data_IF_715336539047
#
_entry.id   IF_715336539047
#
_cell.length_a   1.000
_cell.length_b   1.000
_cell.length_c   1.000
_cell.angle_alpha   90.00
_cell.angle_beta   90.00
_cell.angle_gamma   90.00
#
_symmetry.space_group_name_H-M   'P 1'
#
loop_
_entity.id
_entity.type
_entity.pdbx_description
1 polymer ?
#
# COMPACT_ATOMS: atom_id res chain seq x y z
N UNK A 1 -10.05 21.09 -0.08
CA UNK A 1 -10.65 21.39 1.34
C UNK A 1 -11.19 19.89 2.21
N UNK A 2 -10.94 20.40 3.21
CA UNK A 2 -11.18 19.22 3.97
C UNK A 2 -13.01 19.12 4.77
N UNK A 3 -14.15 18.14 4.68
CA UNK A 3 -14.83 18.47 5.03
C UNK A 3 -15.11 19.10 6.51
N UNK A 4 -15.61 20.29 7.13
CA UNK A 4 -15.54 20.11 8.37
C UNK A 4 -16.92 19.63 9.20
N UNK A 5 -16.01 18.80 10.15
CA UNK A 5 -17.59 18.32 10.62
C UNK A 5 -17.09 18.38 12.83
N UNK A 6 -18.23 18.58 13.34
CA UNK A 6 -17.90 19.08 14.51
C UNK A 6 -17.14 17.55 15.51
N UNK A 7 -16.81 16.59 14.27
CA UNK A 7 -15.66 15.83 15.07
C UNK A 7 -15.02 15.32 14.19
N UNK A 8 -13.66 14.68 14.59
CA UNK A 8 -12.66 14.33 14.22
C UNK A 8 -12.91 12.38 13.12
N UNK A 9 -11.76 12.37 12.84
CA UNK A 9 -11.10 11.23 12.37
C UNK A 9 -9.73 10.30 12.96
N UNK A 10 -9.77 9.63 13.84
CA UNK A 10 -8.18 9.04 14.56
C UNK A 10 -7.86 7.59 13.98
N UNK A 11 -6.88 7.55 13.44
CA UNK A 11 -6.11 6.37 13.52
C UNK A 11 -6.18 5.47 14.43
N UNK A 12 -6.90 4.62 14.60
CA UNK A 12 -7.17 4.20 16.03
C UNK A 12 -5.98 3.08 16.83
N UNK A 13 -5.76 2.40 15.75
CA UNK A 13 -4.43 0.97 15.63
C UNK A 13 -4.49 1.07 13.78
N UNK A 14 -3.08 0.26 14.10
CA UNK A 14 -2.29 -0.71 12.99
C UNK A 14 -1.96 -1.92 13.21
N UNK A 15 -1.53 -2.71 12.12
CA UNK A 15 -1.29 -3.92 12.26
C UNK A 15 -0.58 -4.36 10.54
N UNK A 16 0.29 -5.31 10.92
CA UNK A 16 0.46 -5.46 9.77
C UNK A 16 1.20 -7.49 9.78
N UNK A 17 1.14 -8.01 8.76
CA UNK A 17 1.47 -9.32 8.60
C UNK A 17 2.56 -9.46 7.26
N UNK A 18 3.17 -10.02 7.77
CA UNK A 18 4.07 -10.59 6.24
C UNK A 18 4.21 -12.50 6.48
N UNK A 19 4.04 -12.85 5.19
CA UNK A 19 4.24 -14.63 5.00
C UNK A 19 5.69 -15.08 5.55
N UNK A 20 5.62 -16.18 5.97
CA UNK A 20 6.91 -17.11 6.34
C UNK A 20 8.27 -17.11 5.86
N UNK A 21 8.03 -17.20 4.68
CA UNK A 21 8.72 -17.78 3.55
C UNK A 21 10.09 -16.35 2.81
N UNK A 22 11.08 -16.64 2.97
CA UNK A 22 11.86 -15.49 3.48
C UNK A 22 12.36 -15.77 1.19
N UNK A 23 12.25 -15.48 0.55
CA UNK A 23 13.35 -15.04 -0.68
C UNK A 23 14.27 -13.97 -0.89
N UNK A 24 15.41 -14.58 -0.51
CA UNK A 24 16.77 -14.03 -0.73
C UNK A 24 17.38 -13.41 -2.20
N UNK A 25 18.56 -12.48 -2.07
CA UNK A 25 18.63 -12.31 -3.90
C UNK A 25 19.22 -13.30 -3.94
N UNK A 26 20.23 -13.57 -3.22
CA UNK A 26 21.37 -15.40 -3.18
C UNK A 26 20.06 -17.15 -3.92
N UNK A 27 19.26 -16.55 -3.38
CA UNK A 27 18.24 -17.58 -3.78
C UNK A 27 17.65 -17.12 -5.35
N UNK A 28 17.36 -15.82 -5.85
CA UNK A 28 17.46 -15.12 -6.84
C UNK A 28 18.43 -15.60 -8.61
N UNK A 29 19.60 -15.56 -7.90
CA UNK A 29 20.88 -15.66 -8.61
C UNK A 29 20.70 -17.62 -8.90
N UNK A 30 20.26 -18.33 -8.22
CA UNK A 30 20.39 -19.78 -8.80
C UNK A 30 19.13 -19.75 -9.18
N UNK A 31 18.53 -18.55 -9.67
CA UNK A 31 16.91 -18.91 -10.34
C UNK A 31 16.91 -18.55 -11.70
N UNK A 32 17.42 -17.34 -12.21
CA UNK A 32 18.26 -16.16 -12.76
C UNK A 32 19.06 -15.77 -13.07
N UNK A 33 19.22 -15.79 -14.37
CA UNK A 33 21.12 -14.72 -14.57
C UNK A 33 20.75 -12.99 -14.01
N UNK A 34 21.00 -13.14 -12.41
CA UNK A 34 21.37 -11.88 -11.39
C UNK A 34 22.14 -11.63 -10.76
N UNK A 35 22.70 -10.71 -10.08
CA UNK A 35 23.53 -10.68 -8.91
C UNK A 35 22.89 -10.10 -7.60
N UNK A 36 23.48 -10.27 -6.03
CA UNK A 36 22.93 -9.36 -5.19
C UNK A 36 23.25 -8.48 -5.24
N UNK A 37 25.03 -7.91 -5.71
CA UNK A 37 25.11 -6.68 -5.86
C UNK A 37 24.55 -5.68 -7.14
N UNK A 38 23.25 -6.47 -8.19
CA UNK A 38 22.79 -6.03 -9.08
C UNK A 38 21.40 -5.70 -8.93
N UNK A 39 21.28 -6.77 -7.79
CA UNK A 39 19.42 -6.15 -7.18
C UNK A 39 19.44 -5.20 -6.39
N UNK A 40 20.51 -4.99 -5.30
CA UNK A 40 20.40 -4.06 -4.54
C UNK A 40 21.01 -2.92 -4.92
N UNK A 41 21.61 -2.60 -5.88
CA UNK A 41 22.22 -1.09 -6.62
C UNK A 41 20.56 -0.65 -7.13
N UNK A 42 20.00 -1.81 -8.22
CA UNK A 42 19.24 -1.17 -8.78
C UNK A 42 17.59 -1.11 -8.22
N UNK A 43 17.40 -1.99 -6.84
CA UNK A 43 16.26 -1.66 -6.04
C UNK A 43 16.29 -1.68 -4.42
N UNK A 44 17.47 -1.69 -4.21
CA UNK A 44 17.75 -1.51 -2.56
C UNK A 44 17.29 -2.71 -1.42
N UNK A 45 16.56 -3.72 -2.47
CA UNK A 45 16.50 -5.01 -1.53
C UNK A 45 17.06 -6.13 -1.58
N UNK A 46 17.57 -6.56 -0.35
CA UNK A 46 18.20 -7.32 -0.15
C UNK A 46 17.03 -8.68 0.06
N UNK A 47 15.95 -8.81 0.64
CA UNK A 47 15.35 -10.13 0.64
C UNK A 47 13.36 -9.78 0.56
N UNK A 48 12.76 -10.92 0.29
CA UNK A 48 11.32 -10.34 0.25
C UNK A 48 10.69 -11.69 0.94
N UNK A 49 9.61 -11.17 1.10
CA UNK A 49 8.61 -12.51 2.09
C UNK A 49 6.99 -12.78 0.72
N UNK A 50 7.40 -14.16 0.70
CA UNK A 50 6.21 -14.61 -0.05
C UNK A 50 5.41 -15.76 0.29
N UNK A 51 4.16 -15.82 -0.15
CA UNK A 51 3.26 -16.93 0.48
C UNK A 51 4.02 -18.02 0.71
N UNK A 52 3.96 -18.82 2.05
CA UNK A 52 4.56 -20.60 1.74
C UNK A 52 3.25 -21.15 1.81
N UNK A 53 2.43 -21.37 0.36
CA UNK A 53 1.31 -22.23 0.22
C UNK A 53 1.56 -24.05 0.78
N UNK A 54 2.92 -24.65 1.33
CA UNK A 54 3.17 -26.02 2.07
C UNK A 54 3.21 -25.74 3.42
N UNK A 55 2.83 -24.28 3.51
CA UNK A 55 2.14 -24.24 5.34
C UNK A 55 0.95 -23.94 5.79
N UNK A 56 0.11 -23.72 4.09
CA UNK A 56 -1.62 -23.37 4.23
C UNK A 56 -1.34 -21.99 4.14
N UNK A 57 -0.70 -21.08 3.80
CA UNK A 57 -0.58 -19.60 3.81
C UNK A 57 -1.39 -19.49 2.83
N UNK A 58 -2.13 -18.05 3.32
CA UNK A 58 -2.97 -17.70 2.11
C UNK A 58 -3.20 -16.10 2.00
N UNK A 59 -3.54 -15.07 1.15
CA UNK A 59 -3.79 -14.09 1.46
C UNK A 59 -4.60 -13.52 2.33
N UNK A 60 -5.55 -14.62 2.66
CA UNK A 60 -6.62 -14.17 3.45
C UNK A 60 -6.10 -14.34 4.93
N UNK A 61 -5.42 -15.04 4.95
CA UNK A 61 -4.77 -15.30 6.92
C UNK A 61 -3.59 -14.19 6.96
N UNK A 62 -2.88 -13.83 6.02
CA UNK A 62 -2.26 -12.78 5.99
C UNK A 62 -3.27 -11.46 6.59
N UNK A 63 -4.00 -11.06 5.63
CA UNK A 63 -5.07 -9.96 5.88
C UNK A 63 -5.89 -9.96 7.37
N UNK A 64 -5.96 -11.53 7.78
CA UNK A 64 -6.73 -11.79 9.08
C UNK A 64 -5.67 -11.23 10.48
N UNK A 65 -4.43 -11.50 9.75
CA UNK A 65 -3.34 -11.36 10.78
C UNK A 65 -2.85 -10.09 10.50
N UNK A 66 -3.21 -8.98 10.04
CA UNK A 66 -2.84 -7.72 10.17
C UNK A 66 -4.11 -6.53 10.91
N UNK A 67 -5.24 -7.20 10.25
CA UNK A 67 -6.54 -6.75 10.95
C UNK A 67 -6.87 -6.87 11.94
N UNK A 68 -6.64 -8.32 12.64
CA UNK A 68 -6.79 -8.26 13.82
C UNK A 68 -5.83 -7.68 15.28
N UNK A 69 -4.04 -7.65 14.58
CA UNK A 69 -3.29 -6.64 15.33
C UNK A 69 -3.73 -5.08 15.38
N UNK A 70 -4.64 -5.18 13.93
CA UNK A 70 -4.73 -3.24 14.12
C UNK A 70 -5.95 -3.72 15.29
N UNK A 71 -7.06 -4.12 15.14
CA UNK A 71 -8.19 -4.46 16.15
C UNK A 71 -7.52 -4.35 17.36
N UNK A 72 -6.59 -5.57 18.08
CA UNK A 72 -5.93 -5.16 19.11
C UNK A 72 -5.24 -4.02 19.59
N UNK A 73 -4.59 -3.54 18.80
CA UNK A 73 -4.10 -2.15 18.88
C UNK A 73 -4.79 -1.02 19.18
N UNK A 74 -5.79 -0.79 18.40
CA UNK A 74 -7.38 -0.12 18.71
C UNK A 74 -8.22 -0.33 20.19
N UNK A 75 -8.11 -1.60 20.81
CA UNK A 75 -8.69 -2.04 22.29
C UNK A 75 -9.85 -2.24 21.57
N UNK A 76 -10.15 -2.36 20.40
CA UNK A 76 -11.06 -3.18 19.80
C UNK A 76 -11.80 -4.55 19.50
N UNK A 77 -13.00 -4.75 19.14
CA UNK A 77 -13.63 -6.20 19.04
C UNK A 77 -13.95 -6.14 17.41
N UNK A 78 -13.94 -7.11 16.28
CA UNK A 78 -14.38 -7.37 14.73
C UNK A 78 -15.76 -6.43 14.71
N UNK A 79 -16.57 -6.97 16.01
CA UNK A 79 -18.08 -6.46 15.79
C UNK A 79 -17.97 -5.10 15.78
N UNK A 80 -17.37 -4.36 16.40
CA UNK A 80 -17.78 -2.87 16.60
C UNK A 80 -17.24 -2.14 15.50
N UNK A 81 -17.08 -2.82 14.01
CA UNK A 81 -16.71 -2.04 12.69
C UNK A 81 -18.25 -2.06 12.71
N UNK A 82 -18.04 -0.64 11.52
CA UNK A 82 -19.37 -0.37 10.39
C UNK A 82 -19.30 -1.00 8.95
N UNK A 83 -17.71 -0.76 8.68
CA UNK A 83 -17.46 -1.34 7.16
C UNK A 83 -15.75 -1.95 7.43
N UNK A 84 -15.80 -2.83 6.24
CA UNK A 84 -14.28 -3.16 6.27
C UNK A 84 -14.00 -3.17 4.60
N UNK A 85 -12.84 -2.45 4.61
CA UNK A 85 -12.21 -2.49 3.13
C UNK A 85 -11.06 -2.90 2.89
N UNK A 86 -10.78 -4.33 1.87
CA UNK A 86 -9.80 -4.63 1.36
C UNK A 86 -9.07 -3.97 0.06
N UNK A 87 -7.99 -3.79 -0.03
CA UNK A 87 -7.09 -3.15 -1.08
C UNK A 87 -6.57 -3.92 -1.89
N UNK A 88 -6.75 -4.94 -2.76
CA UNK A 88 -5.77 -5.43 -3.50
C UNK A 88 -6.25 -5.80 -4.55
N UNK A 89 -5.16 -6.19 -5.51
CA UNK A 89 -5.06 -6.28 -6.92
C UNK A 89 -5.38 -8.21 -7.27
N UNK A 90 -4.57 -8.60 -5.78
CA UNK A 90 -4.42 -10.42 -5.82
C UNK A 90 -5.16 -11.04 -4.91
N UNK A 91 -6.73 -10.46 -4.93
CA UNK A 91 -7.63 -11.14 -4.41
C UNK A 91 -8.07 -12.46 -4.67
N UNK A 92 -7.78 -13.51 -3.98
CA UNK A 92 -7.84 -15.17 -4.35
C UNK A 92 -9.11 -15.78 -5.02
N UNK A 93 -10.26 -14.76 -5.03
CA UNK A 93 -11.08 -15.19 -6.18
C UNK A 93 -11.75 -13.71 -6.47
N UNK A 94 -12.60 -13.76 -7.58
CA UNK A 94 -13.57 -12.57 -8.43
C UNK A 94 -14.62 -12.10 -7.67
N UNK A 95 -15.26 -13.42 -7.00
CA UNK A 95 -16.73 -13.26 -6.31
C UNK A 95 -16.53 -14.57 -5.02
N UNK A 96 -16.47 -14.30 -3.64
CA UNK A 96 -17.12 -13.40 -3.45
C UNK A 96 -15.69 -12.33 -3.02
N UNK A 97 -16.04 -11.23 -3.05
CA UNK A 97 -14.37 -9.95 -2.71
C UNK A 97 -13.61 -10.97 -1.23
N UNK A 98 -12.70 -10.76 -1.24
CA UNK A 98 -11.71 -10.95 0.12
C UNK A 98 -12.41 -10.27 1.33
N UNK A 99 -12.62 -9.13 1.56
CA UNK A 99 -13.37 -8.16 2.39
C UNK A 99 -14.57 -8.96 3.00
N UNK A 100 -15.74 -9.80 2.00
CA UNK A 100 -16.39 -10.41 2.91
C UNK A 100 -16.15 -11.75 3.44
N UNK A 101 -15.16 -12.33 2.97
CA UNK A 101 -14.41 -13.50 3.70
C UNK A 101 -13.80 -13.31 4.62
N UNK A 102 -12.91 -11.80 5.16
CA UNK A 102 -11.69 -11.72 5.83
C UNK A 102 -13.23 -11.28 6.99
N UNK A 103 -14.28 -10.34 6.66
CA UNK A 103 -15.35 -9.82 7.33
C UNK A 103 -16.04 -11.05 8.73
N UNK A 104 -16.23 -12.74 7.71
CA UNK A 104 -16.36 -13.87 8.32
C UNK A 104 -15.60 -14.27 9.49
N UNK A 105 -14.02 -14.16 8.55
CA UNK A 105 -13.28 -15.03 9.07
C UNK A 105 -12.28 -14.30 10.63
N UNK A 106 -12.98 -13.30 10.90
CA UNK A 106 -12.63 -12.16 12.24
C UNK A 106 -14.08 -11.77 12.68
N UNK A 107 -14.95 -12.06 12.18
CA UNK A 107 -16.45 -12.36 13.11
C UNK A 107 -16.94 -10.36 12.91
N UNK A 108 -16.34 -9.91 12.04
CA UNK A 108 -17.19 -8.49 11.77
C UNK A 108 -18.60 -8.41 11.49
N UNK A 109 -19.10 -9.17 11.54
CA UNK A 109 -20.94 -9.30 11.04
C UNK A 109 -21.54 -8.02 12.01
N UNK A 110 -21.94 -6.99 11.85
CA UNK A 110 -22.73 -6.86 10.41
C UNK A 110 -21.88 -5.89 9.73
N UNK A 111 -21.28 -5.87 9.83
CA UNK A 111 -20.06 -4.70 9.00
C UNK A 111 -20.24 -4.66 7.19
N UNK A 112 -20.64 -3.96 6.50
CA UNK A 112 -20.25 -4.07 4.92
C UNK A 112 -18.91 -3.93 5.02
N UNK A 113 -19.26 -4.63 3.74
CA UNK A 113 -17.47 -5.60 3.37
C UNK A 113 -17.21 -4.99 1.57
N UNK A 114 -16.73 -4.31 1.31
CA UNK A 114 -16.01 -4.88 -0.31
C UNK A 114 -14.29 -4.89 -0.59
N UNK A 115 -14.20 -5.55 -1.75
CA UNK A 115 -12.79 -4.96 -2.33
C UNK A 115 -12.69 -3.58 -3.14
N UNK A 116 -11.28 -2.85 -2.87
CA UNK A 116 -10.87 -1.82 -3.66
C UNK A 116 -9.42 -1.81 -4.64
N UNK A 117 -9.82 -1.61 -5.53
CA UNK A 117 -8.66 -2.18 -6.50
C UNK A 117 -7.91 -0.47 -6.87
N UNK A 118 -6.55 -0.40 -6.93
CA UNK A 118 -5.86 0.65 -7.33
C UNK A 118 -4.59 0.77 -7.58
N UNK A 119 -4.60 -0.74 -7.54
CA UNK A 119 -3.17 -1.39 -7.28
C UNK A 119 -2.28 -0.89 -6.06
N UNK A 120 -1.16 -0.15 -6.27
CA UNK A 120 -0.04 -0.28 -5.22
C UNK A 120 -0.75 1.83 -4.62
N UNK A 121 -1.35 2.33 -4.98
CA UNK A 121 -2.25 3.57 -4.57
C UNK A 121 -3.39 2.92 -3.43
N UNK A 122 -3.73 1.48 -3.52
CA UNK A 122 -4.73 0.73 -2.78
C UNK A 122 -5.25 1.67 -1.10
N UNK A 123 -4.32 1.04 -0.66
CA UNK A 123 -4.29 1.73 1.35
C UNK A 123 -4.53 2.96 1.42
N UNK A 124 -3.57 3.96 0.00
CA UNK A 124 -3.91 5.05 0.58
C UNK A 124 -5.69 6.15 -0.08
N UNK A 125 -5.96 4.96 -1.06
CA UNK A 125 -7.33 5.53 -1.25
C UNK A 125 -8.44 4.94 -0.57
N UNK A 126 -8.12 3.70 0.13
CA UNK A 126 -8.88 3.09 1.27
C UNK A 126 -9.07 4.11 2.47
N UNK A 127 -7.51 4.59 2.74
CA UNK A 127 -7.70 5.76 4.10
C UNK A 127 -8.29 6.56 3.63
N UNK A 128 -8.14 7.32 2.39
CA UNK A 128 -9.16 8.80 2.20
C UNK A 128 -10.59 8.37 1.75
N UNK A 129 -10.70 7.54 1.24
CA UNK A 129 -12.35 7.15 1.53
C UNK A 129 -12.90 6.51 2.68
N UNK A 130 -12.41 6.18 3.87
CA UNK A 130 -12.87 5.79 5.39
C UNK A 130 -12.72 6.87 5.94
N UNK A 131 -12.19 8.25 5.61
CA UNK A 131 -12.04 9.41 6.55
C UNK A 131 -13.80 9.73 5.79
N UNK A 132 -13.54 10.10 4.32
CA UNK A 132 -14.95 11.05 4.00
C UNK A 132 -16.04 9.82 4.33
N UNK A 133 -16.16 8.50 4.09
CA UNK A 133 -17.38 8.31 5.04
C UNK A 133 -17.92 8.39 6.44
N UNK A 134 -16.87 8.09 7.10
CA UNK A 134 -16.64 8.85 8.17
C UNK A 134 -16.59 10.24 8.70
N UNK A 135 -16.45 10.94 7.48
CA UNK A 135 -16.96 12.75 8.38
C UNK A 135 -18.85 12.24 7.55
N UNK A 136 -18.94 11.63 6.68
CA UNK A 136 -20.48 11.60 6.81
C UNK A 136 -21.27 11.60 7.52
N UNK A 137 -20.78 11.19 8.79
CA UNK A 137 -21.46 10.88 9.87
C UNK A 137 -22.40 9.68 9.89
N UNK A 138 -22.52 8.56 8.12
CA UNK A 138 -22.82 7.91 8.76
C UNK A 138 -21.81 6.30 9.29
N UNK A 139 -20.82 6.38 9.40
CA UNK A 139 -19.78 5.18 9.98
C UNK A 139 -18.70 5.54 11.10
N UNK A 140 -18.81 5.16 12.17
CA UNK A 140 -17.94 5.42 13.41
C UNK A 140 -16.79 5.04 12.96
N UNK A 141 -16.30 3.52 12.93
CA UNK A 141 -15.51 2.14 12.96
C UNK A 141 -15.09 1.97 11.61
N UNK A 142 -14.11 1.85 10.69
CA UNK A 142 -13.73 1.34 9.55
C UNK A 142 -12.58 0.60 9.41
N UNK A 143 -12.08 -0.52 9.26
CA UNK A 143 -11.19 -1.48 9.30
C UNK A 143 -10.91 -1.23 7.79
N UNK A 144 -9.58 -1.00 7.67
CA UNK A 144 -8.80 -0.66 5.94
C UNK A 144 -7.93 -1.57 5.91
N UNK A 145 -7.41 -2.70 5.32
CA UNK A 145 -6.43 -3.34 4.86
C UNK A 145 -5.60 -3.21 3.50
N UNK A 146 -4.79 -3.46 2.89
CA UNK A 146 -4.05 -3.26 2.11
C UNK A 146 -3.14 -4.30 2.06
N UNK A 147 -3.09 -5.21 1.00
CA UNK A 147 -2.97 -6.21 0.80
C UNK A 147 -2.39 -6.83 -0.42
N UNK A 148 -1.46 -7.16 -0.77
CA UNK A 148 -1.12 -7.52 -2.33
C UNK A 148 0.10 -9.21 -2.07
N UNK A 149 -0.43 -9.97 -2.46
CA UNK A 149 0.29 -11.67 -2.94
C UNK A 149 1.03 -11.77 -4.16
N UNK A 150 1.41 -10.55 -4.35
CA UNK A 150 2.36 -10.52 -6.07
C UNK A 150 2.86 -11.81 -6.34
N UNK A 151 3.80 -12.48 -5.67
CA UNK A 151 4.59 -13.64 -5.82
C UNK A 151 3.91 -14.66 -6.45
N UNK A 152 2.34 -14.93 -6.40
CA UNK A 152 1.40 -15.56 -7.62
C UNK A 152 2.12 -15.45 -8.49
N UNK A 153 1.92 -14.30 -9.04
CA UNK A 153 1.93 -13.48 -10.28
C UNK A 153 2.89 -13.17 -11.03
N UNK A 154 4.35 -13.00 -10.25
CA UNK A 154 5.19 -13.15 -10.69
C UNK A 154 6.04 -14.15 -12.04
N UNK A 155 6.31 -14.13 -12.53
CA UNK A 155 7.04 -14.77 -13.38
C UNK A 155 8.57 -14.90 -13.15
N UNK A 156 9.05 -16.00 -12.68
CA UNK A 156 10.45 -16.00 -12.04
C UNK A 156 11.82 -16.35 -13.20
N UNK A 157 10.79 -16.48 -14.66
CA UNK A 157 12.26 -16.52 -15.30
C UNK A 157 12.77 -15.07 -16.28
N UNK A 158 11.11 -13.96 -15.65
CA UNK A 158 11.57 -12.57 -16.20
C UNK A 158 11.94 -11.72 -14.85
N UNK A 159 13.58 -11.75 -15.37
CA UNK A 159 14.20 -11.24 -14.46
C UNK A 159 13.94 -9.54 -13.80
N UNK A 160 13.35 -8.59 -14.81
CA UNK A 160 13.19 -7.25 -14.35
C UNK A 160 11.70 -7.16 -13.70
N UNK A 161 10.97 -7.85 -13.42
CA UNK A 161 9.56 -8.09 -12.43
C UNK A 161 10.07 -9.22 -11.04
N UNK A 162 10.91 -10.22 -11.30
CA UNK A 162 11.05 -11.16 -10.39
C UNK A 162 12.10 -10.87 -9.16
N UNK A 163 12.59 -9.59 -9.36
CA UNK A 163 13.59 -9.09 -8.18
C UNK A 163 12.69 -8.11 -7.29
N UNK A 164 11.25 -7.79 -8.25
CA UNK A 164 11.03 -6.59 -7.15
C UNK A 164 9.68 -6.99 -6.01
N UNK A 165 9.12 -8.07 -6.25
CA UNK A 165 8.06 -7.89 -5.40
C UNK A 165 7.95 -9.06 -4.23
N UNK A 166 7.38 -8.50 -3.23
CA UNK A 166 7.44 -9.23 -2.36
C UNK A 166 5.80 -9.14 -1.95
N UNK A 167 5.29 -10.27 -1.01
CA UNK A 167 4.05 -10.13 -0.02
C UNK A 167 3.63 -10.00 1.00
N UNK A 168 2.83 -8.73 1.35
CA UNK A 168 2.62 -8.66 3.27
C UNK A 168 0.96 -8.18 3.09
N UNK A 169 0.50 -7.65 3.84
CA UNK A 169 -0.63 -6.61 4.49
C UNK A 169 -0.39 -5.86 5.51
N UNK A 170 -0.54 -5.04 5.42
CA UNK A 170 -1.08 -4.30 6.46
C UNK A 170 -2.26 -3.47 6.66
N UNK A 171 -2.51 -2.92 8.04
CA UNK A 171 -4.18 -2.78 8.04
C UNK A 171 -4.01 -1.16 9.13
N UNK A 172 -5.03 -0.50 9.41
CA UNK A 172 -5.19 0.60 10.18
C UNK A 172 -6.62 0.74 10.12
N UNK A 173 -7.37 1.01 11.57
CA UNK A 173 -8.69 1.05 12.34
C UNK A 173 -8.85 2.57 12.13
N UNK A 174 -9.81 3.47 11.46
CA UNK A 174 -10.24 4.58 11.72
C UNK A 174 -11.21 4.66 12.26
N UNK A 175 -11.45 5.41 13.43
CA UNK A 175 -12.92 5.63 13.95
C UNK A 175 -13.12 7.70 13.83
N UNK A 176 -14.34 7.43 13.92
CA UNK A 176 -14.64 8.85 14.63
C UNK A 176 -14.28 9.36 16.01
N UNK A 177 -13.61 10.63 15.99
CA UNK A 177 -13.05 11.25 17.65
C UNK A 177 -13.79 12.64 17.55
N UNK A 178 -14.80 12.16 18.45
CA UNK A 178 -15.91 13.13 18.95
C UNK A 178 -14.73 14.00 20.22
N UNK A 179 -13.87 14.07 20.77
CA UNK A 179 -12.93 15.36 21.65
C UNK A 179 -11.86 15.56 20.89
N UNK A 180 -11.48 14.96 19.47
CA UNK A 180 -10.53 15.75 18.81
C UNK A 180 -10.71 16.33 17.32
N UNK A 181 -12.22 17.09 17.24
CA UNK A 181 -12.52 17.74 15.73
C UNK A 181 -11.36 18.03 14.28
N UNK A 182 -10.13 18.44 15.23
CA UNK A 182 -8.80 18.95 14.33
C UNK A 182 -8.23 17.53 13.60
N UNK A 183 -8.14 16.39 14.12
CA UNK A 183 -7.69 14.92 13.59
C UNK A 183 -8.26 14.67 12.62
N UNK A 184 -7.40 14.02 11.65
CA UNK A 184 -7.54 13.18 10.52
C UNK A 184 -7.49 13.71 9.20
N UNK A 185 -7.73 13.69 7.94
CA UNK A 185 -7.39 13.69 7.09
C UNK A 185 -7.35 15.69 6.69
N UNK A 186 -6.25 15.78 6.28
CA UNK A 186 -6.25 17.80 6.72
C UNK A 186 -6.43 17.79 4.54
N UNK A 187 -5.73 17.00 3.67
CA UNK A 187 -5.65 16.81 2.31
C UNK A 187 -5.71 15.91 1.89
N UNK A 188 -6.54 15.69 0.92
CA UNK A 188 -6.40 14.57 0.26
C UNK A 188 -6.73 14.75 -1.53
N UNK A 189 -5.60 13.76 -2.18
CA UNK A 189 -5.32 13.84 -3.40
C UNK A 189 -5.84 12.61 -3.86
N UNK A 190 -6.71 12.20 -5.30
CA UNK A 190 -6.84 10.92 -5.74
C UNK A 190 -6.42 10.91 -6.99
N UNK A 191 -5.38 10.84 -7.91
CA UNK A 191 -5.62 10.84 -9.50
C UNK A 191 -5.49 9.14 -10.49
N UNK A 192 -5.74 9.62 -11.34
CA UNK A 192 -4.84 8.72 -12.00
C UNK A 192 -5.08 9.21 -13.84
N UNK A 193 -4.42 8.32 -14.84
CA UNK A 193 -4.19 8.86 -16.46
C UNK A 193 -4.13 7.20 -16.79
N UNK A 194 -5.14 6.98 -17.13
CA UNK A 194 -5.07 5.72 -18.35
C UNK A 194 -4.97 5.36 -19.25
N UNK A 195 -3.85 6.75 -19.86
CA UNK A 195 -3.14 6.24 -21.23
C UNK A 195 -2.19 5.53 -21.34
N UNK A 196 -1.47 5.48 -19.78
CA UNK A 196 0.13 4.43 -19.34
C UNK A 196 -0.48 3.27 -19.42
N UNK A 197 -1.57 2.87 -19.02
CA UNK A 197 -1.97 1.00 -19.00
C UNK A 197 -1.00 0.30 -18.93
N UNK A 198 -0.58 0.19 -20.49
CA UNK A 198 0.19 -1.14 -20.93
C UNK A 198 1.31 -0.69 -20.47
N UNK A 199 1.62 0.40 -19.90
CA UNK A 199 3.35 0.48 -18.91
C UNK A 199 3.37 -0.79 -17.45
N UNK A 200 2.20 -1.06 -17.17
CA UNK A 200 2.25 -1.68 -16.22
C UNK A 200 0.64 -2.15 -15.90
N UNK A 201 0.70 -3.83 -16.22
CA UNK A 201 -0.57 -4.67 -16.46
C UNK A 201 -0.44 -6.18 -16.05
N UNK A 202 -1.57 -7.00 -15.78
CA UNK A 202 -1.62 -8.52 -15.71
C UNK A 202 -2.49 -8.79 -16.30
N UNK A 203 -2.51 -9.52 -17.54
CA UNK A 203 -3.51 -9.59 -18.35
C UNK A 203 -4.58 -11.13 -18.03
N UNK A 204 -5.74 -10.68 -17.62
CA UNK A 204 -6.71 -11.95 -17.69
C UNK A 204 -6.87 -12.78 -18.62
N UNK A 205 -7.35 -11.74 -20.26
CA UNK A 205 -7.38 -12.87 -21.60
C UNK A 205 -6.56 -12.65 -22.31
N UNK A 206 -6.64 -12.60 -23.30
CA UNK A 206 -5.86 -12.74 -24.75
C UNK A 206 -6.44 -11.21 -25.49
N UNK A 207 -7.26 -10.71 -24.90
CA UNK A 207 -7.64 -10.04 -25.51
C UNK A 207 -7.26 -8.09 -25.06
N UNK A 208 -6.94 -8.79 -23.48
CA UNK A 208 -6.90 -7.59 -22.46
C UNK A 208 -5.25 -7.59 -22.85
N UNK A 209 -4.45 -8.09 -23.48
CA UNK A 209 -2.80 -7.43 -23.86
C UNK A 209 -2.76 -6.51 -24.75
N UNK A 210 -1.53 -5.43 -24.93
CA UNK A 210 -1.41 -4.35 -25.14
C UNK A 210 -0.80 -5.45 -26.87
N UNK A 211 -1.54 -4.38 -27.89
CA UNK A 211 -1.23 -4.73 -28.79
C UNK A 211 0.45 -4.45 -29.60
N UNK A 212 0.80 -4.09 -29.11
CA UNK A 212 2.51 -4.35 -29.09
C UNK A 212 3.14 -4.71 -28.23
N UNK A 213 2.58 -5.84 -27.37
CA UNK A 213 3.69 -6.54 -26.63
C UNK A 213 3.75 -7.72 -27.55
N UNK A 214 5.31 -7.88 -26.95
CA UNK A 214 6.02 -9.16 -27.49
C UNK A 214 4.95 -10.44 -27.27
N UNK A 215 4.56 -11.24 -28.11
CA UNK A 215 4.11 -12.47 -27.94
C UNK A 215 4.35 -13.34 -27.05
N UNK A 216 5.98 -13.63 -27.49
CA UNK A 216 6.86 -14.69 -26.45
C UNK A 216 6.37 -14.22 -25.02
N UNK A 217 6.44 -12.90 -24.78
CA UNK A 217 6.58 -12.61 -23.25
C UNK A 217 5.08 -12.54 -22.22
N UNK A 218 3.94 -12.82 -23.18
CA UNK A 218 3.04 -12.52 -22.74
C UNK A 218 2.65 -13.82 -21.69
N UNK A 219 2.48 -13.76 -20.45
CA UNK A 219 1.76 -15.08 -19.58
C UNK A 219 0.41 -14.45 -19.03
N UNK A 220 -0.56 -14.92 -19.16
CA UNK A 220 -2.36 -14.65 -18.74
C UNK A 220 -1.88 -14.80 -17.16
N UNK A 221 -2.34 -13.81 -16.04
CA UNK A 221 -2.52 -13.89 -15.26
C UNK A 221 -0.85 -13.32 -14.36
N UNK A 222 0.20 -12.84 -14.95
CA UNK A 222 1.43 -12.86 -14.89
C UNK A 222 1.72 -11.44 -15.01
N UNK A 223 2.52 -10.49 -13.59
CA UNK A 223 2.34 -9.57 -13.82
C UNK A 223 3.63 -8.83 -15.44
N UNK A 224 3.40 -7.74 -15.75
CA UNK A 224 3.84 -7.34 -17.09
C UNK A 224 4.37 -5.72 -16.47
N UNK A 225 5.80 -5.20 -16.68
CA UNK A 225 5.95 -4.16 -16.36
C UNK A 225 7.30 -3.21 -17.46
N UNK A 226 7.02 -2.20 -18.18
CA UNK A 226 7.56 -1.43 -18.83
C UNK A 226 8.59 -0.73 -17.64
N UNK A 227 9.65 -1.25 -17.40
CA UNK A 227 10.21 -0.41 -15.64
C UNK A 227 10.74 1.18 -16.39
N UNK A 228 11.25 1.29 -17.22
CA UNK A 228 11.88 2.42 -17.58
C UNK A 228 10.67 3.19 -17.85
N UNK A 229 9.34 3.29 -18.25
CA UNK A 229 8.38 4.33 -17.93
C UNK A 229 7.74 3.87 -16.82
N UNK A 230 7.75 3.25 -16.31
CA UNK A 230 7.08 2.66 -14.42
C UNK A 230 8.32 3.66 -13.95
N UNK A 231 9.54 3.95 -14.03
CA UNK A 231 10.15 4.95 -13.00
C UNK A 231 10.31 6.16 -13.67
N UNK A 232 10.53 6.61 -14.68
CA UNK A 232 10.03 7.94 -15.00
C UNK A 232 8.78 8.76 -14.53
N UNK A 233 7.62 7.57 -14.81
CA UNK A 233 6.43 7.89 -14.18
C UNK A 233 6.41 8.57 -12.47
N UNK A 234 6.87 7.56 -12.17
CA UNK A 234 7.05 6.88 -10.25
C UNK A 234 7.55 8.13 -9.67
N UNK A 235 8.74 8.58 -10.30
CA UNK A 235 10.05 9.70 -9.68
C UNK A 235 8.82 10.99 -9.97
N UNK A 236 8.54 11.39 -11.46
CA UNK A 236 7.22 12.51 -11.17
C UNK A 236 6.42 12.82 -10.52
N UNK A 237 5.80 11.76 -10.42
CA UNK A 237 4.58 11.86 -9.72
C UNK A 237 4.51 11.42 -8.04
N UNK A 238 5.76 11.11 -7.29
CA UNK A 238 6.45 10.62 -6.37
C UNK A 238 6.45 12.73 -5.81
N UNK A 239 7.50 13.11 -6.22
CA UNK A 239 7.17 14.66 -6.30
C UNK A 239 6.67 15.34 -6.26
N UNK A 240 5.67 15.04 -7.05
CA UNK A 240 4.24 16.08 -7.24
C UNK A 240 3.50 16.00 -6.03
N UNK A 241 3.00 14.80 -6.22
CA UNK A 241 1.71 14.70 -4.97
C UNK A 241 2.64 15.45 -3.40
N UNK A 242 3.85 15.10 -3.18
CA UNK A 242 4.54 15.78 -2.00
C UNK A 242 4.11 16.91 -1.95
N UNK A 243 4.72 17.69 -2.97
CA UNK A 243 5.28 19.54 -3.60
C UNK A 243 3.65 20.18 -3.34
N UNK A 244 2.54 19.51 -4.25
CA UNK A 244 1.26 19.32 -4.12
C UNK A 244 0.17 19.49 -2.68
N UNK A 245 0.73 18.39 -2.34
CA UNK A 245 -0.18 18.44 -0.58
C UNK A 245 0.78 19.32 0.03
N UNK A 246 2.00 19.98 0.09
CA UNK A 246 2.23 21.24 0.72
C UNK A 246 1.71 22.01 0.96
N UNK A 247 1.84 22.58 -0.62
CA UNK A 247 1.50 23.64 -1.55
C UNK A 247 -0.37 24.11 -0.71
N UNK A 248 -0.80 23.05 -1.15
CA UNK A 248 -2.41 23.08 -1.06
C UNK A 248 -2.81 23.37 0.43
N UNK A 249 -1.77 22.77 1.81
CA UNK A 249 -2.09 22.33 3.17
C UNK A 249 -1.67 23.83 3.62
N UNK A 250 -0.16 24.65 2.90
CA UNK A 250 0.58 25.96 3.56
C UNK A 250 1.53 24.99 4.32
N UNK A 251 1.73 24.04 4.77
CA UNK A 251 2.74 22.83 5.40
C UNK A 251 4.04 23.25 5.20
N UNK A 252 5.17 23.02 5.70
CA UNK A 252 6.68 23.03 5.43
C UNK A 252 7.00 21.89 5.50
N UNK A 253 7.96 21.37 4.79
CA UNK A 253 8.83 19.68 5.27
C UNK A 253 9.11 19.27 6.57
N UNK A 254 9.49 21.17 7.32
CA UNK A 254 9.69 20.86 8.57
C UNK A 254 8.58 20.56 9.80
N UNK A 255 7.20 20.52 9.42
CA UNK A 255 5.82 20.39 10.05
C UNK A 255 5.53 19.06 10.00
N UNK A 256 5.60 18.43 9.19
CA UNK A 256 5.78 16.94 8.96
C UNK A 256 6.69 16.05 9.50
N UNK A 257 6.01 15.30 10.58
CA UNK A 257 6.82 14.24 11.20
C UNK A 257 7.29 13.09 11.08
N UNK A 258 6.52 12.62 9.52
CA UNK A 258 6.48 11.33 8.61
C UNK A 258 6.46 11.32 6.98
N UNK A 259 7.04 11.18 6.18
CA UNK A 259 6.17 10.78 4.88
C UNK A 259 6.05 9.42 4.79
N UNK A 260 5.16 8.52 4.40
CA UNK A 260 5.08 7.47 5.20
C UNK A 260 4.84 6.83 3.01
N UNK A 261 5.86 6.51 3.09
CA UNK A 261 5.72 6.21 1.18
C UNK A 261 5.01 4.86 0.80
N UNK A 262 4.83 4.67 -0.72
CA UNK A 262 5.07 3.35 -1.23
C UNK A 262 6.44 2.77 -1.30
N UNK A 263 6.87 1.49 -0.84
CA UNK A 263 8.03 1.43 -1.04
C UNK A 263 7.96 0.63 -2.48
N UNK A 264 8.44 1.16 -3.50
CA UNK A 264 8.13 0.50 -4.85
C UNK A 264 9.44 0.14 -5.53
N UNK A 265 11.18 1.15 -5.11
CA UNK A 265 12.18 0.94 -5.32
C UNK A 265 13.08 1.98 -4.63
N UNK A 266 14.01 1.90 -3.96
CA UNK A 266 14.87 2.92 -3.08
C UNK A 266 15.40 3.95 -3.92
N UNK A 267 15.76 4.39 -5.25
CA UNK A 267 16.11 4.62 -6.40
C UNK A 267 15.10 6.09 -6.66
N UNK A 268 13.66 5.55 -6.70
CA UNK A 268 12.36 6.43 -6.79
C UNK A 268 12.46 7.26 -5.44
N UNK A 269 12.50 7.06 -4.76
CA UNK A 269 12.21 7.34 -3.09
C UNK A 269 13.28 8.26 -3.31
N UNK A 270 14.77 7.71 -2.82
CA UNK A 270 16.08 8.76 -2.73
C UNK A 270 15.93 10.08 -4.22
N UNK A 271 15.37 10.01 -5.39
CA UNK A 271 15.57 10.52 -6.47
C UNK A 271 14.15 11.54 -5.76
N UNK A 272 13.43 11.44 -5.04
CA UNK A 272 12.24 12.16 -4.52
C UNK A 272 12.75 13.15 -3.35
N UNK A 273 13.43 12.27 -2.40
CA UNK A 273 13.79 12.76 -1.01
C UNK A 273 14.97 14.06 -1.21
N UNK A 274 16.07 13.72 -2.67
CA UNK A 274 16.93 14.81 -3.48
C UNK A 274 16.25 15.93 -3.51
N UNK A 275 15.64 15.57 -4.32
CA UNK A 275 14.79 16.58 -4.88
C UNK A 275 14.08 17.86 -4.23
N UNK A 276 13.17 17.36 -3.36
CA UNK A 276 12.63 17.53 -2.49
C UNK A 276 12.98 18.26 -1.27
N UNK A 277 14.19 17.70 -0.65
CA UNK A 277 15.17 18.30 0.12
C UNK A 277 14.38 17.51 1.09
N UNK A 278 13.74 16.59 1.48
CA UNK A 278 13.70 15.38 2.59
C UNK A 278 14.25 15.17 3.39
N UNK A 279 14.70 15.33 5.14
CA UNK A 279 15.60 14.64 5.82
C UNK A 279 15.15 13.10 6.27
N UNK A 280 16.34 12.39 5.62
CA UNK A 280 16.45 10.57 6.07
C UNK A 280 15.67 10.40 7.24
N UNK A 281 15.39 11.18 7.89
CA UNK A 281 14.92 10.37 9.58
C UNK A 281 13.35 11.08 9.48
N UNK A 282 12.96 11.60 8.53
CA UNK A 282 11.22 11.35 7.92
C UNK A 282 10.82 11.03 6.87
N UNK A 283 11.80 10.22 6.41
CA UNK A 283 11.26 8.73 5.64
C UNK A 283 11.88 7.45 6.04
N UNK A 284 10.64 7.10 6.11
CA UNK A 284 10.69 5.54 6.57
C UNK A 284 11.10 4.63 5.67
N UNK A 285 12.26 3.45 5.52
CA UNK A 285 12.62 2.52 4.26
C UNK A 285 12.53 1.32 5.11
N UNK A 286 12.15 0.98 4.36
CA UNK A 286 11.79 -0.84 4.61
C UNK A 286 12.19 -1.84 3.43
N UNK A 287 11.79 -1.41 2.25
CA UNK A 287 11.59 -1.92 1.25
C UNK A 287 13.35 -2.99 1.16
N UNK A 288 13.96 -2.79 1.92
CA UNK A 288 15.21 -3.59 1.84
C UNK A 288 14.85 -5.16 2.72
N UNK A 289 14.00 -5.21 3.82
CA UNK A 289 13.40 -6.66 3.99
C UNK A 289 12.14 -6.82 3.21
N UNK A 290 11.30 -6.00 2.57
CA UNK A 290 9.96 -6.83 1.95
C UNK A 290 10.02 -7.00 0.72
N UNK A 291 11.02 -5.97 0.32
CA UNK A 291 10.42 -5.58 -1.69
C UNK A 291 10.02 -4.94 -1.62
N UNK A 292 8.91 -4.87 -2.85
CA UNK A 292 7.69 -3.91 -3.09
C UNK A 292 6.32 -4.75 -3.05
N UNK A 293 5.48 -4.71 -1.75
CA UNK A 293 4.37 -5.28 -1.03
C UNK A 293 3.14 -4.74 -1.84
N UNK A 294 3.24 -3.76 -2.71
CA UNK A 294 2.46 -2.93 -3.21
C UNK A 294 1.27 -2.46 -2.49
N UNK A 295 -0.24 -2.51 -2.37
CA UNK A 295 -1.09 -1.86 -1.60
C UNK A 295 -0.37 -2.43 0.10
N UNK A 296 0.35 -3.44 0.40
CA UNK A 296 0.62 -3.62 1.68
C UNK A 296 1.62 -2.93 2.24
N UNK A 297 2.38 -1.98 1.14
CA UNK A 297 4.02 -1.33 1.43
C UNK A 297 3.69 -0.29 3.01
N UNK A 298 2.75 1.18 2.29
CA UNK A 298 2.07 2.31 3.32
C UNK A 298 1.64 1.68 4.61
N UNK A 299 0.84 0.65 4.69
CA UNK A 299 0.28 0.40 5.41
C UNK A 299 1.34 -0.60 6.47
N UNK A 300 2.46 -1.38 5.92
CA UNK A 300 3.30 -1.99 6.19
C UNK A 300 4.22 -0.53 7.48
N UNK A 301 4.57 0.01 6.67
CA UNK A 301 5.55 1.28 7.02
C UNK A 301 4.70 2.26 8.36
N UNK A 302 3.17 2.46 7.96
CA UNK A 302 2.65 3.04 9.02
C UNK A 302 2.71 2.09 10.37
N UNK A 303 2.65 0.66 10.31
CA UNK A 303 2.30 -0.11 11.38
C UNK A 303 3.74 0.09 12.20
N UNK A 304 4.50 -0.47 11.44
CA UNK A 304 6.30 0.04 12.27
C UNK A 304 6.86 1.29 12.90
N UNK A 305 6.11 2.50 12.05
CA UNK A 305 6.71 3.48 12.63
C UNK A 305 5.50 3.64 13.81
N UNK A 306 4.40 3.91 13.60
CA UNK A 306 3.74 3.76 15.01
C UNK A 306 4.24 3.07 16.13
N UNK A 307 4.38 1.71 15.65
CA UNK A 307 5.13 1.11 16.79
C UNK A 307 6.46 1.46 17.60
N UNK A 308 6.94 2.14 16.60
CA UNK A 308 8.36 2.62 17.15
C UNK A 308 8.52 3.93 18.01
N UNK A 309 7.27 4.56 17.57
CA UNK A 309 7.04 5.58 18.73
C UNK A 309 7.51 7.22 17.77
N UNK A 310 7.81 7.22 16.75
CA UNK A 310 8.16 7.87 15.34
C UNK A 310 6.85 8.47 14.74
N UNK A 311 5.66 8.01 15.25
CA UNK A 311 4.14 8.77 14.52
C UNK A 311 3.22 9.00 15.83
N UNK A 312 3.11 9.89 16.70
CA UNK A 312 2.85 9.95 17.93
C UNK A 312 1.22 10.88 17.51
N UNK A 313 0.50 11.17 18.84
CA UNK A 313 -0.46 11.97 18.35
C UNK A 313 -0.65 13.01 18.80
N UNK A 314 -1.56 14.31 17.58
CA UNK A 314 -0.81 15.36 17.04
C UNK A 314 -0.03 15.59 16.38
N UNK A 315 0.93 14.60 15.35
CA UNK A 315 1.50 14.85 14.42
C UNK A 315 0.95 14.89 13.12
N UNK A 316 1.73 15.26 12.04
CA UNK A 316 1.15 15.54 10.97
C UNK A 316 2.13 14.83 9.67
N UNK A 317 1.41 13.69 9.24
CA UNK A 317 2.39 12.88 8.42
C UNK A 317 1.81 12.72 7.11
N UNK A 318 2.22 12.76 6.08
CA UNK A 318 2.03 12.61 4.82
C UNK A 318 2.07 10.90 3.80
N UNK A 319 1.14 10.45 3.48
CA UNK A 319 0.97 9.59 3.07
C UNK A 319 1.05 9.78 1.47
N UNK A 320 1.51 8.75 0.63
CA UNK A 320 2.07 8.68 -0.72
C UNK A 320 1.77 7.30 -1.53
N UNK A 321 1.07 7.27 -2.36
CA UNK A 321 1.21 6.25 -3.16
C UNK A 321 1.48 6.74 -4.73
N UNK A 322 1.74 5.40 -5.67
CA UNK A 322 1.73 5.75 -6.91
C UNK A 322 1.78 4.46 -7.82
N UNK A 323 0.76 3.71 -8.40
CA UNK A 323 0.97 2.28 -8.99
C UNK A 323 0.30 2.21 -10.19
N UNK A 324 -0.28 1.05 -10.62
CA UNK A 324 -0.57 0.32 -12.12
C UNK A 324 -2.06 1.18 -12.07
N UNK A 325 -1.94 2.04 -13.59
CA UNK A 325 -3.63 2.07 -14.41
C UNK A 325 -3.39 3.56 -15.35
N UNK A 326 -2.75 4.48 -15.05
CA UNK A 326 -1.54 4.91 -13.89
C UNK A 326 -2.45 5.72 -12.74
N UNK A 327 -1.79 5.20 -11.48
CA UNK A 327 -2.59 5.67 -10.28
C UNK A 327 -1.41 6.72 -9.68
N UNK A 328 -1.69 7.49 -8.42
CA UNK A 328 -1.51 8.21 -8.20
C UNK A 328 -2.06 8.94 -6.32
N UNK A 329 -1.42 9.07 -5.35
CA UNK A 329 -2.19 9.63 -4.30
C UNK A 329 -1.44 10.25 -3.12
N UNK A 330 -2.08 11.18 -2.62
CA UNK A 330 -1.57 11.84 -1.49
C UNK A 330 -2.61 11.59 -0.48
N UNK A 331 -1.93 11.56 0.69
CA UNK A 331 -3.08 12.15 1.84
C UNK A 331 -2.31 12.72 3.23
N UNK A 332 -2.81 14.39 3.77
CA UNK A 332 -1.96 14.70 4.49
C UNK A 332 -3.02 14.28 6.02
N UNK A 333 -2.54 14.35 6.99
CA UNK A 333 -3.12 13.71 8.42
C UNK A 333 -2.64 14.08 9.28
N UNK A 334 -3.31 14.83 10.66
CA UNK A 334 -3.22 15.00 11.60
C UNK A 334 -3.31 13.53 12.77
N UNK A 335 -2.81 12.85 13.17
CA UNK A 335 -3.01 12.03 13.65
C UNK A 335 -3.37 11.83 15.36
#
# INVERSE_FOLDING_TARGET
>A
MSIQTPFGVRIAGTGSAVPSRVLTNADLEKMIDTSDEWIIKRTGIHKRHLLDESKGETTLEIERRAITGALDAAGMQASDLDLLIVASLTSEMACPSNACRLNEAIGAYPAGSFDLNAACCGFVYSLNLADSLIRSGRHRAIGIVGCDTLSRHIDYTERTVSILFGDAAGSAILVRDDEHPERGCIYQKIESDGRGWESLYMPRREEDVPANAPESEVRMGYLRMNGREVYKFAVSKFQYVIEDALEQTGLQVEDIAQFVCHQSNIRIIESAKEKIGLPDDKVHINIDKYGNSSAGSVALCLDELTRSGRINPGDKVVFVAFGAGMTWSSSVWQV
#
